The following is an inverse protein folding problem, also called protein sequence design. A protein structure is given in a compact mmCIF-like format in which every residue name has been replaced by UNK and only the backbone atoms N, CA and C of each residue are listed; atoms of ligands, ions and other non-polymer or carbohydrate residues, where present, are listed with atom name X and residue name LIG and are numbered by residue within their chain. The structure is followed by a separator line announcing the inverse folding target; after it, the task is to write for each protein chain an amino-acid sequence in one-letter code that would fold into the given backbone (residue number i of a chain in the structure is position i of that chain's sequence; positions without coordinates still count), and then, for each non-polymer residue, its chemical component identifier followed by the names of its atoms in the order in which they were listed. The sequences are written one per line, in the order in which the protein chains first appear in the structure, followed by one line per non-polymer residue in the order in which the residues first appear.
data_IF_552654687148
#
_entry.id   IF_552654687148
#
_cell.length_a   1.000
_cell.length_b   1.000
_cell.length_c   1.000
_cell.angle_alpha   90.00
_cell.angle_beta   90.00
_cell.angle_gamma   90.00
#
_symmetry.space_group_name_H-M   'P 1'
#
loop_
_entity.id
_entity.type
_entity.pdbx_description
1 polymer ?
#
# COMPACT_ATOMS: atom_id res chain seq x y z
N UNK A 1 -19.73 -18.77 1.43
CA UNK A 1 -19.92 -18.37 2.89
C UNK A 1 -20.21 -16.79 3.07
N UNK A 2 -21.07 -16.20 3.39
CA UNK A 2 -22.33 -15.01 4.13
C UNK A 2 -21.08 -14.02 4.58
N UNK A 3 -20.59 -12.90 4.15
CA UNK A 3 -19.72 -11.73 4.57
C UNK A 3 -19.90 -11.83 5.96
N UNK A 4 -21.31 -11.65 6.35
CA UNK A 4 -22.17 -11.42 7.65
C UNK A 4 -21.30 -12.24 9.07
N UNK A 5 -21.34 -13.59 8.21
CA UNK A 5 -20.99 -14.59 9.54
C UNK A 5 -19.45 -14.31 9.61
N UNK A 6 -19.00 -14.04 8.45
CA UNK A 6 -17.05 -13.16 8.37
C UNK A 6 -16.72 -12.43 9.62
N UNK A 7 -17.50 -11.33 9.56
CA UNK A 7 -17.47 -9.93 10.18
C UNK A 7 -17.97 -10.41 11.61
N UNK A 8 -18.70 -11.54 11.75
CA UNK A 8 -19.04 -11.53 13.20
C UNK A 8 -18.44 -12.69 14.09
N UNK A 9 -17.29 -13.15 13.27
CA UNK A 9 -16.28 -14.00 13.43
C UNK A 9 -15.18 -12.82 14.08
N UNK A 10 -14.95 -12.12 13.84
CA UNK A 10 -14.10 -11.11 14.49
C UNK A 10 -14.60 -10.99 15.80
N UNK A 11 -15.65 -10.95 16.25
CA UNK A 11 -15.91 -10.22 17.66
C UNK A 11 -16.62 -9.19 17.46
N UNK A 12 -16.78 -8.23 16.49
CA UNK A 12 -17.39 -6.80 16.09
C UNK A 12 -15.94 -5.93 16.38
N UNK A 13 -16.40 -4.45 16.47
CA UNK A 13 -15.82 -3.74 16.47
C UNK A 13 -15.08 -3.20 17.73
N UNK A 14 -13.38 -3.11 17.23
CA UNK A 14 -12.81 -2.87 18.59
C UNK A 14 -11.94 -1.46 18.64
N UNK A 15 -11.22 -1.22 19.43
CA UNK A 15 -10.73 -0.25 19.84
C UNK A 15 -9.04 -0.44 19.14
N UNK A 16 -8.06 0.12 18.08
CA UNK A 16 -7.09 -0.10 17.81
C UNK A 16 -6.17 1.44 17.73
N UNK A 17 -4.99 1.37 18.60
CA UNK A 17 -3.80 2.57 18.37
C UNK A 17 -2.36 1.86 18.39
N UNK A 18 -2.04 2.11 17.08
CA UNK A 18 -0.60 2.01 16.85
C UNK A 18 0.06 2.92 16.44
N UNK A 19 1.79 2.64 16.00
CA UNK A 19 2.05 3.73 15.13
C UNK A 19 2.35 2.82 14.00
N UNK A 20 2.01 2.88 12.87
CA UNK A 20 2.07 1.80 11.29
C UNK A 20 2.91 3.02 10.17
N UNK A 21 3.61 1.95 9.29
CA UNK A 21 4.62 2.61 8.72
C UNK A 21 4.19 2.48 6.95
N UNK A 22 4.51 3.48 6.04
CA UNK A 22 4.02 3.42 4.96
C UNK A 22 5.46 3.57 4.18
N UNK A 23 5.94 3.10 3.03
CA UNK A 23 6.64 3.39 1.68
C UNK A 23 6.55 3.36 1.09
N UNK A 24 6.54 4.99 -0.14
CA UNK A 24 6.97 5.15 -0.92
C UNK A 24 7.71 5.56 -1.75
N UNK A 25 7.38 5.36 -3.60
CA UNK A 25 8.99 5.91 -3.85
C UNK A 25 8.89 7.51 -3.85
N UNK A 26 9.85 8.24 -3.85
CA UNK A 26 10.06 9.42 -3.79
C UNK A 26 9.98 9.76 -5.08
N UNK A 27 9.10 10.87 -5.27
CA UNK A 27 9.00 11.87 -6.58
C UNK A 27 10.28 12.34 -6.56
N UNK A 28 11.37 11.81 -7.16
CA UNK A 28 12.36 13.08 -8.04
C UNK A 28 11.43 13.62 -8.12
N UNK A 29 11.86 15.10 -7.95
CA UNK A 29 11.85 16.24 -8.84
C UNK A 29 12.18 16.62 -10.48
N UNK A 30 12.72 15.42 -10.85
CA UNK A 30 13.50 15.31 -12.06
C UNK A 30 13.23 13.82 -13.10
N UNK A 31 11.79 13.08 -12.51
CA UNK A 31 11.47 11.95 -13.43
C UNK A 31 10.45 13.18 -14.57
N UNK A 32 9.95 14.20 -14.62
CA UNK A 32 9.66 14.98 -15.59
C UNK A 32 10.73 15.61 -16.29
N UNK A 33 11.58 15.92 -15.77
CA UNK A 33 12.88 16.39 -16.24
C UNK A 33 13.36 15.95 -17.44
N UNK A 34 13.25 14.22 -17.40
CA UNK A 34 13.47 13.33 -18.81
C UNK A 34 12.95 13.75 -19.99
N UNK A 35 11.58 14.28 -19.96
CA UNK A 35 10.47 14.38 -20.78
C UNK A 35 10.64 16.05 -21.09
N UNK A 36 11.42 17.04 -21.11
CA UNK A 36 11.28 18.05 -21.20
C UNK A 36 13.13 18.71 -21.35
N UNK A 37 13.16 19.58 -21.97
CA UNK A 37 14.18 19.64 -22.36
C UNK A 37 15.16 20.83 -21.78
N UNK A 38 14.14 21.58 -20.83
CA UNK A 38 14.70 22.48 -20.06
C UNK A 38 13.76 22.82 -19.33
N UNK A 39 14.11 23.67 -17.80
CA UNK A 39 13.82 23.76 -16.72
C UNK A 39 12.47 25.03 -16.88
N UNK A 40 12.48 25.51 -17.71
CA UNK A 40 10.68 26.33 -18.29
C UNK A 40 10.14 25.20 -18.53
N UNK A 41 9.94 24.53 -19.67
CA UNK A 41 9.37 23.67 -20.07
C UNK A 41 9.09 22.64 -18.64
N UNK A 42 9.67 22.06 -17.56
CA UNK A 42 9.70 21.34 -17.21
C UNK A 42 8.32 22.11 -15.75
N UNK A 43 8.51 23.62 -15.59
CA UNK A 43 7.85 24.31 -14.48
C UNK A 43 6.47 23.96 -15.07
N UNK A 44 6.26 23.98 -16.73
CA UNK A 44 5.15 24.45 -17.28
C UNK A 44 4.11 22.81 -17.20
N UNK A 45 4.85 21.50 -17.58
CA UNK A 45 4.82 20.58 -17.31
C UNK A 45 4.48 19.73 -15.66
N UNK A 46 5.12 20.85 -14.65
CA UNK A 46 4.61 20.32 -13.09
C UNK A 46 3.19 21.71 -12.82
N UNK A 47 3.35 22.69 -13.66
CA UNK A 47 1.93 23.22 -13.13
C UNK A 47 0.78 22.93 -14.09
N UNK A 48 0.81 22.13 -15.19
CA UNK A 48 -0.34 21.33 -16.05
C UNK A 48 -0.88 20.49 -15.43
N UNK A 49 0.05 19.37 -14.74
CA UNK A 49 -0.20 18.27 -13.87
C UNK A 49 -0.61 18.50 -12.45
N UNK A 50 -0.59 19.45 -11.86
CA UNK A 50 -0.93 20.51 -10.54
C UNK A 50 -2.55 20.62 -11.10
N UNK A 51 -2.49 21.13 -12.35
CA UNK A 51 -4.23 21.95 -12.67
C UNK A 51 -4.77 20.43 -13.11
N UNK A 52 -4.25 19.48 -13.31
CA UNK A 52 -5.25 18.50 -13.31
C UNK A 52 -5.28 17.46 -12.38
N UNK A 53 -4.89 17.81 -10.85
CA UNK A 53 -5.11 17.10 -9.71
C UNK A 53 -6.44 17.25 -9.02
N UNK A 54 -7.13 16.03 -8.67
CA UNK A 54 -8.01 16.17 -8.33
C UNK A 54 -8.11 17.26 -7.06
N UNK A 55 -9.12 17.98 -6.98
CA UNK A 55 -9.94 18.35 -5.31
C UNK A 55 -8.99 17.24 -4.48
N UNK A 56 -9.09 18.04 -3.48
CA UNK A 56 -9.06 17.11 -1.59
C UNK A 56 -9.91 16.69 -1.86
N UNK A 57 -10.22 15.80 -0.97
CA UNK A 57 -11.07 15.39 -0.13
C UNK A 57 -11.80 16.60 1.01
N UNK A 58 -13.06 16.34 1.31
CA UNK A 58 -13.61 17.61 2.64
C UNK A 58 -12.60 17.15 3.56
N UNK A 59 -11.80 18.14 4.19
CA UNK A 59 -10.84 18.17 5.73
C UNK A 59 -9.59 17.31 5.04
N UNK A 60 -9.41 17.25 3.89
CA UNK A 60 -7.59 16.72 3.63
C UNK A 60 -6.74 18.04 3.44
N UNK A 61 -7.43 19.07 3.38
CA UNK A 61 -6.78 20.01 2.47
C UNK A 61 -4.98 20.55 3.31
N UNK A 62 -5.40 20.66 4.67
CA UNK A 62 -4.22 20.71 5.70
C UNK A 62 -3.30 19.76 6.33
N UNK A 63 -3.48 18.41 5.48
CA UNK A 63 -2.81 17.13 5.50
C UNK A 63 -1.84 17.34 4.99
N UNK A 64 -0.21 16.93 5.44
CA UNK A 64 0.79 16.37 4.29
C UNK A 64 0.50 15.56 3.58
N UNK A 65 1.07 15.77 2.14
CA UNK A 65 0.68 14.75 0.99
C UNK A 65 0.92 13.62 0.90
N UNK A 66 1.92 13.23 1.85
CA UNK A 66 2.39 11.78 1.78
C UNK A 66 0.64 11.13 2.53
N UNK A 67 -0.01 11.85 3.42
CA UNK A 67 -0.84 11.42 4.35
C UNK A 67 -2.35 11.12 3.33
N UNK A 68 -2.73 12.79 2.67
CA UNK A 68 -3.32 13.24 1.99
C UNK A 68 -3.90 12.69 0.56
N UNK A 69 -2.69 11.83 0.10
CA UNK A 69 -2.55 11.53 -1.24
C UNK A 69 -3.99 10.35 -1.68
N UNK A 70 -3.68 8.97 -0.57
CA UNK A 70 -4.43 8.05 -0.75
C UNK A 70 -6.38 8.22 -0.86
N UNK A 71 -6.49 9.68 -0.20
CA UNK A 71 -7.82 10.01 -0.08
C UNK A 71 -8.21 11.03 -1.38
N UNK A 72 -7.06 11.52 -1.69
CA UNK A 72 -7.24 12.54 -2.84
C UNK A 72 -7.95 11.89 -4.19
N UNK A 73 -7.43 10.91 -4.74
CA UNK A 73 -7.39 9.86 -5.94
C UNK A 73 -8.83 8.88 -6.32
N UNK A 74 -9.31 9.27 -7.38
CA UNK A 74 -10.47 8.29 -7.90
C UNK A 74 -10.06 6.73 -7.31
N UNK A 75 -10.50 5.84 -7.15
CA UNK A 75 -10.60 4.35 -7.24
C UNK A 75 -9.44 3.89 -8.06
N UNK A 76 -8.69 3.00 -7.79
CA UNK A 76 -7.72 2.37 -9.09
C UNK A 76 -8.85 1.76 -10.12
N UNK A 77 -8.21 1.74 -11.28
CA UNK A 77 -9.13 0.84 -12.24
C UNK A 77 -9.43 -0.60 -11.64
N UNK A 78 -9.02 -1.50 -11.25
CA UNK A 78 -9.01 -2.91 -10.33
C UNK A 78 -9.36 -2.69 -9.39
N UNK A 79 -9.79 -1.82 -8.63
CA UNK A 79 -9.75 -1.79 -7.06
C UNK A 79 -8.52 -2.75 -6.58
N UNK A 80 -8.57 -2.39 -5.01
CA UNK A 80 -7.18 -2.60 -4.22
C UNK A 80 -7.54 -3.95 -3.40
N UNK A 81 -7.31 -4.75 -2.46
CA UNK A 81 -8.04 -5.97 -1.70
C UNK A 81 -8.94 -5.74 -1.11
N UNK A 82 -9.11 -4.55 -0.58
CA UNK A 82 -10.42 -3.72 0.05
C UNK A 82 -11.17 -3.05 -0.37
N UNK A 83 -10.61 -2.17 -1.41
CA UNK A 83 -11.53 -1.34 -2.23
C UNK A 83 -11.76 -1.70 -3.38
N UNK A 84 -13.39 -1.51 -4.04
CA UNK A 84 -13.63 -1.77 -4.87
C UNK A 84 -13.50 -0.38 -5.72
N UNK A 85 -13.58 -1.12 -7.57
CA UNK A 85 -13.21 0.33 -8.35
C UNK A 85 -14.33 1.27 -8.48
N UNK A 86 -15.39 1.08 -7.45
CA UNK A 86 -16.10 2.08 -7.17
C UNK A 86 -16.32 3.17 -6.12
N UNK A 87 -14.94 3.07 -5.22
CA UNK A 87 -15.17 3.54 -3.61
C UNK A 87 -13.44 4.24 -3.41
N UNK A 88 -13.81 5.00 -2.64
CA UNK A 88 -12.33 5.87 -2.25
C UNK A 88 -11.43 5.03 -1.91
N UNK A 89 -9.82 5.26 -2.09
CA UNK A 89 -8.70 4.25 -1.83
C UNK A 89 -8.46 4.24 -0.46
N UNK A 90 -8.12 3.21 -0.01
CA UNK A 90 -7.69 3.36 2.01
C UNK A 90 -6.15 3.53 1.73
N UNK A 91 -5.80 4.27 2.80
CA UNK A 91 -4.36 4.44 3.31
C UNK A 91 -4.05 2.63 3.39
N UNK A 92 -3.75 2.60 2.73
CA UNK A 92 -2.67 1.46 3.58
C UNK A 92 -1.25 1.88 3.87
N UNK A 93 -1.08 0.42 5.16
CA UNK A 93 0.06 0.88 6.03
C UNK A 93 0.49 -0.80 6.62
N UNK A 94 1.54 -1.04 7.40
CA UNK A 94 2.07 -1.77 7.71
C UNK A 94 2.55 -1.66 9.27
N UNK A 95 2.05 -2.78 10.43
CA UNK A 95 2.54 -2.59 11.64
C UNK A 95 4.27 -2.50 11.98
N UNK A 96 5.10 -2.98 11.19
CA UNK A 96 6.12 -3.56 10.59
C UNK A 96 6.77 -3.09 9.41
N UNK A 97 8.08 -2.67 9.86
CA UNK A 97 8.81 -2.25 8.42
C UNK A 97 8.87 -3.49 7.96
N UNK A 98 9.27 -5.20 8.28
CA UNK A 98 9.39 -5.96 7.44
C UNK A 98 8.45 -6.07 6.56
N UNK A 99 6.76 -5.94 6.66
CA UNK A 99 6.11 -6.41 6.33
C UNK A 99 5.95 -5.14 5.31
N UNK A 100 6.18 -3.85 5.68
CA UNK A 100 5.96 -3.13 4.53
C UNK A 100 6.65 -3.33 3.50
N UNK A 101 8.23 -3.41 3.40
CA UNK A 101 9.38 -3.96 2.50
C UNK A 101 8.73 -4.88 1.77
N UNK A 102 7.90 -5.95 2.75
CA UNK A 102 7.56 -6.93 1.60
C UNK A 102 6.89 -6.92 0.52
N UNK A 103 5.42 -6.04 1.32
CA UNK A 103 4.50 -5.51 -0.05
C UNK A 103 4.92 -4.64 -0.72
N UNK A 104 5.89 -3.75 -0.49
CA UNK A 104 6.73 -2.63 -1.49
C UNK A 104 7.04 -3.53 -2.55
N UNK A 105 8.74 -4.98 -1.94
CA UNK A 105 8.74 -5.72 -2.52
C UNK A 105 8.16 -6.21 -3.58
N UNK A 106 6.74 -6.78 -3.39
CA UNK A 106 5.91 -7.12 -4.12
C UNK A 106 5.29 -6.54 -5.53
N UNK A 107 4.88 -5.61 -5.04
CA UNK A 107 4.67 -4.19 -6.26
C UNK A 107 5.63 -4.02 -6.95
N UNK A 108 7.16 -3.71 -6.70
CA UNK A 108 7.94 -3.81 -7.38
C UNK A 108 8.18 -4.33 -8.53
N UNK A 109 8.09 -5.80 -7.80
CA UNK A 109 7.98 -7.31 -8.93
C UNK A 109 6.68 -7.17 -10.12
N UNK A 110 5.79 -6.63 -9.21
CA UNK A 110 4.63 -6.90 -10.12
C UNK A 110 4.73 -6.00 -11.32
N UNK A 111 5.26 -4.53 -10.89
CA UNK A 111 5.31 -3.12 -11.44
C UNK A 111 6.59 -3.75 -12.76
N UNK A 112 7.54 -4.74 -12.93
CA UNK A 112 8.35 -4.96 -13.72
C UNK A 112 7.90 -6.07 -14.55
N UNK A 113 6.79 -6.71 -14.27
CA UNK A 113 6.11 -7.94 -14.66
C UNK A 113 5.41 -7.81 -15.74
N UNK A 114 4.69 -6.65 -15.10
CA UNK A 114 3.98 -5.85 -16.73
C UNK A 114 4.62 -5.22 -17.67
N UNK A 115 5.94 -5.12 -17.72
CA UNK A 115 6.31 -4.52 -19.21
C UNK A 115 6.89 -5.53 -20.13
N UNK A 116 6.72 -5.43 -21.34
CA UNK A 116 6.80 -5.97 -22.81
C UNK A 116 8.15 -6.76 -22.51
N UNK A 117 8.89 -5.78 -22.27
CA UNK A 117 10.66 -6.14 -22.37
C UNK A 117 11.14 -5.87 -21.15
N UNK A 118 11.88 -6.74 -20.62
CA UNK A 118 12.91 -6.63 -19.31
C UNK A 118 13.94 -5.49 -19.63
N UNK A 119 14.11 -5.03 -18.34
CA UNK A 119 14.77 -3.34 -18.30
C UNK A 119 16.41 -4.77 -18.48
N UNK A 120 17.03 -3.86 -19.57
CA UNK A 120 18.62 -4.96 -19.54
C UNK A 120 19.32 -4.38 -18.87
N UNK A 121 19.40 -3.63 -17.74
CA UNK A 121 20.24 -2.99 -16.45
C UNK A 121 19.33 -3.01 -15.18
N UNK A 122 19.75 -3.51 -13.90
CA UNK A 122 19.59 -3.04 -12.72
C UNK A 122 18.55 -1.82 -12.60
N UNK A 123 17.47 -1.68 -11.80
CA UNK A 123 16.85 -0.69 -11.55
C UNK A 123 17.01 0.07 -9.93
N UNK A 124 17.22 1.25 -10.40
CA UNK A 124 17.61 2.19 -9.19
C UNK A 124 16.17 3.05 -8.87
N UNK A 125 15.95 2.99 -7.62
CA UNK A 125 14.61 4.17 -7.08
C UNK A 125 14.74 4.82 -6.11
N UNK A 126 14.67 5.49 -5.76
CA UNK A 126 14.33 6.63 -4.10
C UNK A 126 13.06 6.07 -3.45
N UNK A 127 13.18 5.95 -1.67
CA UNK A 127 12.02 6.03 -1.76
C UNK A 127 12.01 6.21 -0.17
N UNK A 128 10.92 7.09 0.45
CA UNK A 128 10.64 7.13 1.89
C UNK A 128 9.60 5.83 2.25
N UNK A 129 10.59 5.58 3.63
CA UNK A 129 9.62 4.63 4.27
C UNK A 129 9.39 6.07 5.55
N UNK A 130 8.08 6.08 6.43
CA UNK A 130 7.83 6.97 7.59
C UNK A 130 6.65 6.18 8.34
N UNK A 131 6.58 6.61 9.09
CA UNK A 131 5.26 6.58 10.18
C UNK A 131 4.25 7.19 10.01
N UNK A 132 2.90 6.91 10.90
CA UNK A 132 1.98 8.08 11.44
C UNK A 132 1.37 7.30 12.48
N UNK A 133 0.98 7.93 13.71
CA UNK A 133 0.27 7.33 14.63
C UNK A 133 -1.10 7.46 14.29
N UNK A 134 -1.91 6.04 14.64
CA UNK A 134 -3.52 6.14 14.11
C UNK A 134 -4.15 5.44 15.67
N UNK A 135 -5.28 6.17 15.39
CA UNK A 135 -6.11 6.22 16.78
C UNK A 135 -7.90 5.63 16.51
N UNK A 136 -8.10 4.49 16.67
CA UNK A 136 -9.60 4.16 16.12
C UNK A 136 -10.61 3.25 17.30
N UNK A 137 -11.49 3.58 17.55
CA UNK A 137 -12.64 2.76 18.03
C UNK A 137 -13.31 1.88 17.06
N UNK A 138 -13.37 2.20 16.09
CA UNK A 138 -14.08 1.37 15.11
C UNK A 138 -14.07 0.40 14.16
N UNK A 139 -12.54 -0.53 14.70
CA UNK A 139 -11.24 -1.24 13.91
C UNK A 139 -12.17 -3.08 14.05
N UNK A 140 -12.40 -3.00 12.68
CA UNK A 140 -12.77 -4.77 12.18
C UNK A 140 -10.76 -5.44 12.00
N UNK A 141 -11.13 -6.48 13.02
CA UNK A 141 -9.61 -7.15 12.80
C UNK A 141 -9.97 -8.14 12.59
N UNK A 142 -9.54 -8.21 11.43
CA UNK A 142 -9.83 -9.58 10.87
C UNK A 142 -8.60 -10.86 11.10
N UNK A 143 -7.43 -10.12 11.76
CA UNK A 143 -6.87 -10.98 12.29
C UNK A 143 -7.07 -12.05 13.71
N UNK A 144 -8.07 -11.55 14.15
CA UNK A 144 -8.81 -12.73 15.42
C UNK A 144 -9.52 -13.37 15.07
N UNK A 145 -9.82 -14.05 13.30
CA UNK A 145 -10.74 -15.39 12.93
C UNK A 145 -9.63 -15.92 13.13
N UNK A 146 -10.08 -17.24 14.20
CA UNK A 146 -9.56 -18.85 13.81
C UNK A 146 -9.93 -19.20 12.94
N UNK A 147 -10.64 -19.49 12.36
CA UNK A 147 -10.72 -20.30 10.89
C UNK A 147 -9.75 -20.28 9.87
N UNK A 148 -9.08 -20.97 9.76
CA UNK A 148 -7.47 -20.56 9.06
C UNK A 148 -8.28 -20.79 7.24
N UNK A 149 -9.16 -21.54 7.12
CA UNK A 149 -9.68 -21.15 5.72
C UNK A 149 -10.41 -20.30 5.68
N UNK A 150 -11.21 -19.13 6.70
CA UNK A 150 -11.45 -18.38 6.14
C UNK A 150 -9.70 -17.04 6.26
N UNK A 151 -9.05 -17.05 6.83
CA UNK A 151 -7.87 -16.59 7.19
C UNK A 151 -7.22 -16.90 5.55
N UNK A 152 -7.04 -17.81 4.46
CA UNK A 152 -6.61 -18.44 3.59
C UNK A 152 -6.97 -17.53 2.75
N UNK A 153 -8.81 -17.30 2.87
CA UNK A 153 -9.41 -16.33 1.59
C UNK A 153 -8.99 -15.07 1.62
N UNK A 154 -8.91 -14.43 2.86
CA UNK A 154 -8.30 -13.11 3.57
C UNK A 154 -7.09 -12.72 2.52
N UNK A 155 -6.15 -13.81 3.29
CA UNK A 155 -4.83 -13.49 2.65
C UNK A 155 -4.52 -14.36 0.75
N UNK A 156 -5.87 -14.80 -0.02
CA UNK A 156 -5.01 -15.14 -1.01
C UNK A 156 -4.36 -14.33 -2.00
N UNK A 157 -3.23 -14.63 -2.28
CA UNK A 157 -2.31 -13.39 -2.87
C UNK A 157 -3.08 -13.55 -4.17
N UNK A 158 -3.59 -14.09 -5.21
CA UNK A 158 -4.15 -13.44 -6.28
C UNK A 158 -5.73 -12.93 -6.08
N UNK A 159 -6.60 -13.43 -5.22
CA UNK A 159 -8.11 -12.77 -5.37
C UNK A 159 -8.33 -12.11 -4.31
N UNK A 160 -8.90 -10.94 -4.74
CA UNK A 160 -9.48 -9.66 -3.90
C UNK A 160 -11.29 -10.23 -3.54
N UNK A 161 -11.37 -11.03 -4.45
CA UNK A 161 -13.46 -11.05 -4.44
C UNK A 161 -13.61 -10.87 -2.94
N UNK A 162 -13.04 -11.60 -2.20
CA UNK A 162 -14.30 -12.09 -0.50
C UNK A 162 -13.12 -10.63 0.27
N UNK A 163 -12.16 -9.87 -0.22
CA UNK A 163 -11.70 -9.08 1.09
C UNK A 163 -12.20 -7.53 0.55
N UNK A 164 -12.71 -7.43 -1.23
CA UNK A 164 -13.78 -6.16 -1.46
C UNK A 164 -15.08 -6.05 -0.67
N UNK A 165 -15.48 -7.60 -0.81
CA UNK A 165 -17.06 -7.65 -0.31
C UNK A 165 -16.51 -7.42 1.45
N UNK A 166 -15.61 -7.44 1.97
CA UNK A 166 -15.83 -7.47 3.85
C UNK A 166 -15.02 -5.73 3.66
N UNK A 167 -14.93 -5.05 2.46
CA UNK A 167 -14.40 -3.72 2.48
C UNK A 167 -15.41 -2.97 2.60
N UNK A 168 -16.50 -3.21 1.43
CA UNK A 168 -17.72 -2.67 1.75
C UNK A 168 -18.80 -3.11 2.76
N UNK A 169 -18.44 -4.53 3.09
CA UNK A 169 -19.79 -3.77 4.11
C UNK A 169 -18.94 -3.57 5.88
N UNK A 170 -17.57 -3.18 5.66
CA UNK A 170 -16.83 -3.43 6.91
C UNK A 170 -17.25 -1.14 7.30
N UNK A 171 -17.17 -1.09 5.66
CA UNK A 171 -17.42 0.54 5.74
C UNK A 171 -19.28 0.66 6.05
N UNK A 172 -19.96 -0.19 5.21
CA UNK A 172 -21.23 -0.08 5.91
C UNK A 172 -21.82 0.20 7.44
N UNK A 173 -20.96 -1.93 8.02
CA UNK A 173 -20.94 -1.28 9.73
C UNK A 173 -20.07 -0.20 10.12
N UNK A 174 -19.68 1.06 9.80
CA UNK A 174 -18.65 2.23 10.05
C UNK A 174 -17.60 1.49 10.68
N UNK A 175 -16.67 1.27 9.96
CA UNK A 175 -15.05 0.68 10.06
C UNK A 175 -14.37 1.56 9.55
N UNK A 176 -13.62 2.36 10.52
CA UNK A 176 -12.84 3.33 9.81
C UNK A 176 -11.64 3.16 9.81
N UNK A 177 -10.75 1.58 9.73
CA UNK A 177 -9.55 0.95 10.11
C UNK A 177 -10.26 -0.66 9.40
N UNK A 178 -9.56 -1.60 8.52
CA UNK A 178 -9.00 -2.60 8.89
C UNK A 178 -7.66 -3.32 9.37
N UNK A 179 -7.66 -4.42 9.69
CA UNK A 179 -6.48 -4.85 10.04
C UNK A 179 -6.77 -6.27 10.09
N UNK A 180 -5.63 -6.92 9.54
CA UNK A 180 -5.58 -7.55 8.59
C UNK A 180 -3.58 -8.42 8.37
N UNK A 181 -3.92 -9.50 8.27
CA UNK A 181 -2.93 -10.47 7.63
C UNK A 181 -2.06 -9.79 6.28
N UNK A 182 -0.82 -9.84 5.87
CA UNK A 182 -0.29 -9.42 4.77
C UNK A 182 -0.28 -10.67 3.98
N UNK A 183 -0.81 -10.60 2.82
CA UNK A 183 -0.50 -12.06 1.36
C UNK A 183 0.92 -12.12 0.87
N UNK A 184 1.59 -11.10 1.24
CA UNK A 184 2.79 -10.90 0.84
C UNK A 184 4.48 -11.08 1.87
N UNK A 185 3.61 -11.05 3.17
CA UNK A 185 4.39 -11.41 4.10
C UNK A 185 4.77 -12.56 4.35
N UNK A 186 6.06 -13.18 4.54
CA UNK A 186 6.53 -14.61 4.80
C UNK A 186 5.81 -14.74 6.22
N UNK A 187 5.93 -14.12 7.28
CA UNK A 187 5.69 -14.14 8.91
C UNK A 187 4.26 -13.96 9.17
N UNK A 188 3.78 -13.68 8.69
CA UNK A 188 2.29 -13.24 9.34
C UNK A 188 1.79 -12.13 9.33
N UNK A 189 3.71 -10.99 9.09
CA UNK A 189 3.19 -9.72 9.04
C UNK A 189 1.79 -9.25 9.11
N UNK A 190 1.02 -8.15 9.69
CA UNK A 190 0.12 -7.19 9.73
C UNK A 190 -0.02 -5.96 9.54
N UNK A 191 -0.60 -5.69 8.15
CA UNK A 191 -1.69 -4.76 7.49
C UNK A 191 -2.50 -3.99 7.90
N UNK A 192 -3.02 -2.77 7.99
CA UNK A 192 -3.68 -1.93 8.16
C UNK A 192 -4.34 -1.15 6.70
N UNK A 193 -5.71 -0.85 6.98
CA UNK A 193 -6.45 -0.16 5.89
C UNK A 193 -7.41 0.44 6.26
N UNK A 194 -6.89 1.52 6.30
CA UNK A 194 -7.32 3.38 7.16
C UNK A 194 -8.22 3.79 5.80
N UNK A 195 -9.69 3.78 6.01
CA UNK A 195 -10.59 4.21 5.35
C UNK A 195 -10.76 5.54 5.59
N UNK A 196 -10.83 6.49 7.11
CA UNK A 196 -11.03 7.85 7.01
C UNK A 196 -9.68 8.03 8.04
N UNK A 197 -9.42 9.67 7.15
CA UNK A 197 -7.87 10.15 7.42
C UNK A 197 -8.28 10.60 8.99
N UNK A 198 -9.36 10.54 9.36
CA UNK A 198 -9.35 11.57 10.69
C UNK A 198 -8.95 10.57 12.10
N UNK A 199 -9.11 9.22 11.91
CA UNK A 199 -8.17 8.52 12.76
C UNK A 199 -6.98 8.66 12.71
N UNK A 200 -5.97 9.06 11.76
CA UNK A 200 -4.63 9.36 11.41
C UNK A 200 -4.59 10.83 12.69
N UNK A 201 -3.65 10.40 13.58
CA UNK A 201 -3.21 11.54 14.49
C UNK A 201 -1.79 12.52 14.14
N UNK A 202 -1.23 12.05 13.33
CA UNK A 202 0.05 12.66 12.56
C UNK A 202 -0.46 13.64 11.76
N UNK A 203 -0.38 15.06 12.04
CA UNK A 203 -0.63 15.83 11.19
C UNK A 203 1.04 16.03 9.61
N UNK A 204 1.94 15.26 10.23
CA UNK A 204 2.83 14.88 9.15
C UNK A 204 3.32 13.92 9.07
N UNK A 205 4.30 13.08 8.25
CA UNK A 205 5.41 11.82 8.63
C UNK A 205 6.11 12.23 9.39
N UNK A 206 5.64 11.42 10.53
CA UNK A 206 7.31 10.87 11.68
C UNK A 206 7.84 9.40 11.30
N UNK A 207 8.94 10.05 11.60
CA UNK A 207 10.33 8.79 11.65
C UNK A 207 10.68 9.06 10.43
N UNK A 208 10.63 9.46 9.52
CA UNK A 208 10.80 9.31 7.97
C UNK A 208 12.34 8.84 7.84
N UNK A 209 12.58 8.08 6.92
CA UNK A 209 14.08 7.50 6.42
C UNK A 209 13.76 7.13 5.03
N UNK A 210 14.91 7.34 4.40
CA UNK A 210 15.24 7.01 3.01
C UNK A 210 16.37 5.86 2.75
N UNK A 211 15.50 4.90 1.77
CA UNK A 211 16.23 3.85 1.47
C UNK A 211 16.33 4.25 -0.24
N UNK A 212 17.31 3.24 -0.48
CA UNK A 212 17.86 2.83 -1.84
C UNK A 212 17.27 1.55 -2.41
N UNK A 213 16.01 1.57 -3.35
CA UNK A 213 15.73 -0.08 -3.70
C UNK A 213 16.63 0.17 -4.99
N UNK A 214 17.28 -1.44 -4.73
CA UNK A 214 18.05 -2.30 -6.76
C UNK A 214 17.10 -3.10 -6.67
N UNK A 215 16.41 -3.21 -7.90
CA UNK A 215 15.88 -4.22 -8.43
C UNK A 215 17.09 -4.71 -9.78
N UNK A 216 17.42 -6.49 -9.58
CA UNK A 216 17.98 -7.13 -10.69
C UNK A 216 16.93 -7.46 -11.68
N UNK A 217 16.30 -7.21 -12.85
CA UNK A 217 15.32 -7.87 -13.48
C UNK A 217 15.96 -9.60 -13.93
N UNK A 218 17.04 -9.47 -14.30
CA UNK A 218 17.76 -11.09 -14.78
C UNK A 218 17.62 -11.70 -13.74
N UNK A 219 18.31 -11.58 -12.25
CA UNK A 219 18.29 -12.65 -11.09
C UNK A 219 16.98 -12.37 -10.01
N UNK A 220 16.22 -11.80 -10.61
CA UNK A 220 14.77 -11.51 -9.64
C UNK A 220 15.17 -11.13 -8.44
N UNK A 221 16.02 -10.26 -7.99
CA UNK A 221 16.62 -10.10 -6.80
C UNK A 221 16.82 -8.68 -6.06
N UNK A 222 15.92 -8.43 -5.59
CA UNK A 222 15.52 -6.94 -4.95
C UNK A 222 15.83 -6.51 -3.19
N UNK A 223 16.24 -5.26 -3.33
CA UNK A 223 17.18 -4.92 -2.25
C UNK A 223 16.90 -3.74 -1.96
N UNK A 224 16.71 -3.34 -0.41
CA UNK A 224 16.12 -2.22 0.04
C UNK A 224 17.31 -2.23 0.93
N UNK A 225 17.71 -1.15 1.02
CA UNK A 225 19.21 -0.11 1.94
C UNK A 225 18.74 0.96 2.10
N UNK A 226 19.03 1.46 3.86
CA UNK A 226 19.23 2.41 4.03
C UNK A 226 20.46 3.32 3.87
N UNK A 227 21.04 4.51 4.20
CA UNK A 227 22.36 4.74 3.92
C UNK A 227 23.56 4.17 5.18
N UNK A 228 24.35 3.41 4.52
CA UNK A 228 25.60 2.71 5.50
C UNK A 228 25.04 1.32 6.29
N UNK A 229 23.88 0.76 5.58
CA UNK A 229 23.27 -0.30 6.65
C UNK A 229 23.34 -1.26 5.45
N UNK A 230 23.36 -2.43 5.92
CA UNK A 230 22.87 -3.76 4.92
C UNK A 230 21.83 -4.07 4.52
N UNK A 231 21.39 -4.49 3.28
CA UNK A 231 20.12 -4.30 2.52
C UNK A 231 19.41 -5.65 3.25
N UNK A 232 18.21 -5.19 3.07
CA UNK A 232 17.48 -6.10 3.07
C UNK A 232 17.01 -6.78 1.65
N UNK A 233 16.32 -8.15 1.68
CA UNK A 233 16.70 -8.74 0.54
C UNK A 233 15.18 -9.84 0.15
N UNK A 234 14.35 -9.37 -0.72
CA UNK A 234 13.55 -10.17 -1.62
C UNK A 234 13.93 -10.80 -2.93
N UNK A 235 13.42 -12.03 -2.76
CA UNK A 235 13.46 -12.48 -4.61
C UNK A 235 12.20 -12.84 -5.32
N UNK A 236 12.22 -12.92 -6.16
CA UNK A 236 10.94 -13.08 -6.76
C UNK A 236 10.08 -14.45 -6.57
N UNK A 237 10.95 -15.55 -6.46
CA UNK A 237 10.46 -16.84 -6.10
C UNK A 237 9.55 -16.70 -5.19
N UNK A 238 9.74 -15.44 -4.07
CA UNK A 238 8.78 -15.49 -2.91
C UNK A 238 7.48 -15.49 -3.12
N UNK A 239 7.40 -14.53 -4.23
CA UNK A 239 5.97 -14.13 -4.62
C UNK A 239 4.85 -14.86 -5.51
N UNK A 240 5.65 -16.17 -5.84
CA UNK A 240 5.28 -16.87 -7.18
C UNK A 240 4.27 -17.71 -6.59
N UNK A 241 2.96 -17.59 -8.03
CA UNK A 241 2.59 -19.07 -7.63
C UNK A 241 1.84 -19.41 -9.40
N UNK A 242 2.19 -21.11 -8.71
CA UNK A 242 2.55 -21.44 -10.00
C UNK A 242 3.70 -21.45 -11.24
N UNK A 243 4.60 -20.43 -10.69
CA UNK A 243 5.80 -20.35 -11.14
C UNK A 243 5.87 -18.53 -12.11
N UNK A 244 4.66 -17.86 -11.99
CA UNK A 244 4.26 -16.58 -12.11
C UNK A 244 3.81 -15.81 -11.29
N UNK A 245 3.74 -13.97 -11.16
CA UNK A 245 3.39 -13.37 -10.21
C UNK A 245 2.02 -13.46 -10.24
N UNK A 246 1.21 -13.49 -9.04
CA UNK A 246 -0.37 -13.45 -9.26
C UNK A 246 -0.77 -12.12 -9.93
N UNK A 247 -2.16 -12.45 -10.89
CA UNK A 247 -2.75 -11.50 -11.53
C UNK A 247 -3.88 -10.80 -10.52
N UNK A 248 -3.77 -9.92 -10.07
CA UNK A 248 -4.39 -9.42 -9.08
C UNK A 248 -5.92 -8.81 -9.23
N UNK A 249 -6.65 -9.88 -9.23
CA UNK A 249 -8.56 -9.85 -8.73
C UNK A 249 -9.53 -10.18 -8.02
#
# INVERSE_FOLDING_TARGET
MNITDLIDATGGLTSYANSVCRMVETQEYAATTSLVDDLEEQAILEQILDDFKPQYADDTQNLHYLISTPFRYPPLQYGSRFGAITEPSYFYASESIQTCLAEAAFYRFYLIDGTETPFPKVIQSEHSLFFVRVSSTNTLDLTQIADSEIQNQLTDPASYSITQKVGLQARQDGADLLRYFSARSQEQGINVAIDNHTIIQSEKPEDKVEYICQLDPQTGILRFSQPRTFPVMFTREQFLLDGNLPILG
#
